data_IF_246654278344
#
_entry.id   IF_246654278344
#
_cell.length_a   1.000
_cell.length_b   1.000
_cell.length_c   1.000
_cell.angle_alpha   90.00
_cell.angle_beta   90.00
_cell.angle_gamma   90.00
#
_symmetry.space_group_name_H-M   'P 1'
#
loop_
_entity.id
_entity.type
_entity.pdbx_description
1 polymer ?
#
# COMPACT_ATOMS: atom_id res chain seq x y z
N UNK A 1 -5.41 26.84 -18.71
CA UNK A 1 -5.22 26.01 -17.83
C UNK A 1 -5.44 24.49 -18.06
N UNK A 2 -4.54 23.92 -17.73
CA UNK A 2 -4.38 22.34 -17.56
C UNK A 2 -4.96 22.57 -16.75
N UNK A 3 -6.20 20.82 -17.11
CA UNK A 3 -6.61 20.59 -15.73
C UNK A 3 -5.79 19.46 -14.98
N UNK A 4 -5.65 19.89 -13.79
CA UNK A 4 -4.64 19.40 -12.91
C UNK A 4 -5.50 17.80 -12.31
N UNK A 5 -5.29 16.80 -13.29
CA UNK A 5 -6.19 15.78 -13.13
C UNK A 5 -5.88 14.96 -11.74
N UNK A 6 -6.04 14.77 -10.97
CA UNK A 6 -6.44 14.13 -9.34
C UNK A 6 -5.08 12.99 -9.94
N UNK A 7 -3.44 13.14 -9.02
CA UNK A 7 -2.88 11.92 -9.27
C UNK A 7 -3.13 10.37 -9.44
N UNK A 8 -4.04 10.35 -8.09
CA UNK A 8 -5.11 9.45 -8.36
C UNK A 8 -5.68 8.43 -9.81
N UNK A 9 -6.68 9.62 -10.05
CA UNK A 9 -7.15 9.30 -11.50
C UNK A 9 -6.07 9.37 -12.41
N UNK A 10 -4.80 10.01 -12.84
CA UNK A 10 -3.67 9.44 -13.45
C UNK A 10 -3.51 8.28 -13.24
N UNK A 11 -2.92 7.64 -12.83
CA UNK A 11 -2.75 6.11 -11.81
C UNK A 11 -3.81 5.80 -12.42
N UNK A 12 -4.69 5.25 -12.30
CA UNK A 12 -6.07 4.85 -12.87
C UNK A 12 -6.31 4.94 -13.94
N UNK A 13 -6.35 6.20 -15.08
CA UNK A 13 -5.95 5.58 -16.23
C UNK A 13 -5.11 5.20 -16.97
N UNK A 14 -3.58 5.14 -16.35
CA UNK A 14 -2.40 3.96 -16.57
C UNK A 14 -3.23 2.30 -16.73
N UNK A 15 -3.49 2.23 -15.31
CA UNK A 15 -4.25 0.67 -15.42
C UNK A 15 -5.40 0.58 -16.71
N UNK A 16 -5.25 -0.09 -17.32
CA UNK A 16 -6.49 -1.00 -17.86
C UNK A 16 -7.26 -1.67 -17.51
N UNK A 17 -8.59 -1.02 -17.13
CA UNK A 17 -9.94 -1.31 -17.40
C UNK A 17 -10.47 -2.71 -16.14
N UNK A 18 -11.40 -2.68 -15.45
CA UNK A 18 -12.67 -2.73 -16.29
C UNK A 18 -13.32 -2.84 -14.53
N UNK A 19 -15.05 -1.60 -14.70
CA UNK A 19 -15.69 -1.78 -14.02
C UNK A 19 -15.90 -3.10 -12.85
N UNK A 20 -16.62 -2.86 -11.56
CA UNK A 20 -16.81 -3.97 -10.63
C UNK A 20 -17.59 -2.76 -9.59
N UNK A 21 -18.46 -3.08 -9.05
CA UNK A 21 -19.71 -2.69 -8.46
C UNK A 21 -19.37 -2.50 -6.67
N UNK A 22 -19.78 -1.56 -6.24
CA UNK A 22 -20.05 -1.43 -4.46
C UNK A 22 -18.47 -1.37 -3.25
N UNK A 23 -18.36 0.16 -3.95
CA UNK A 23 -17.14 0.19 -2.68
C UNK A 23 -16.59 -0.40 -1.78
N UNK A 24 -17.82 -0.05 -0.73
CA UNK A 24 -18.15 -0.45 0.57
C UNK A 24 -17.38 -2.13 1.07
N UNK A 25 -18.17 -2.87 0.00
CA UNK A 25 -18.17 -3.95 0.12
C UNK A 25 -16.70 -4.62 -0.36
N UNK A 26 -16.28 -3.83 -1.41
CA UNK A 26 -15.09 -4.41 -1.38
C UNK A 26 -13.89 -4.24 -0.91
N UNK A 27 -13.83 -3.05 -0.36
CA UNK A 27 -13.30 -2.53 1.70
C UNK A 27 -13.21 -3.64 2.56
N UNK A 28 -14.85 -3.86 2.92
CA UNK A 28 -15.41 -4.67 3.48
C UNK A 28 -14.44 -6.08 3.73
N UNK A 29 -14.68 -7.05 2.56
CA UNK A 29 -14.09 -8.07 2.24
C UNK A 29 -12.22 -7.98 2.21
N UNK A 30 -11.83 -6.82 1.50
CA UNK A 30 -10.41 -7.08 1.30
C UNK A 30 -9.88 -6.97 2.79
N UNK A 31 -10.67 -6.31 3.94
CA UNK A 31 -9.90 -5.84 4.98
C UNK A 31 -10.08 -7.51 6.04
N UNK A 32 -11.26 -8.34 5.67
CA UNK A 32 -11.56 -9.42 6.12
C UNK A 32 -10.42 -10.45 5.66
N UNK A 33 -10.58 -10.41 4.86
CA UNK A 33 -8.74 -11.28 4.06
C UNK A 33 -7.45 -11.08 4.51
N UNK A 34 -7.36 -9.54 5.11
CA UNK A 34 -5.98 -9.51 5.30
C UNK A 34 -5.72 -9.20 6.73
N UNK A 35 -7.03 -9.06 7.47
CA UNK A 35 -7.01 -9.61 8.86
C UNK A 35 -7.07 -11.09 9.11
N UNK A 36 -7.94 -11.80 8.53
CA UNK A 36 -7.26 -12.93 8.61
C UNK A 36 -6.21 -13.48 8.21
N UNK A 37 -5.58 -13.16 7.00
CA UNK A 37 -4.03 -13.51 6.89
C UNK A 37 -3.03 -12.76 8.08
N UNK A 38 -3.27 -11.74 8.58
CA UNK A 38 -2.15 -11.05 9.62
C UNK A 38 -2.72 -12.35 11.03
N UNK A 39 -4.15 -12.88 11.23
CA UNK A 39 -4.31 -13.54 12.28
C UNK A 39 -3.64 -14.88 12.05
N UNK A 40 -3.17 -15.53 11.17
CA UNK A 40 -2.38 -16.94 10.45
C UNK A 40 -1.17 -16.88 11.28
N UNK A 41 -0.27 -15.26 11.30
CA UNK A 41 1.21 -15.53 12.05
C UNK A 41 1.49 -15.40 13.57
N UNK A 42 0.01 -14.53 13.96
CA UNK A 42 0.12 -14.79 15.28
C UNK A 42 -1.57 -14.34 15.94
N UNK A 43 -1.81 -14.67 16.81
CA UNK A 43 -3.02 -13.89 17.88
C UNK A 43 -3.12 -12.85 17.89
N UNK A 44 -3.94 -12.23 16.55
CA UNK A 44 -4.06 -10.48 16.70
C UNK A 44 -5.45 -10.50 17.81
N UNK A 45 -5.08 -9.95 18.77
CA UNK A 45 -6.17 -9.14 20.15
C UNK A 45 -7.06 -7.98 19.11
N UNK A 46 -8.33 -8.56 19.59
CA UNK A 46 -9.53 -8.16 18.73
C UNK A 46 -9.34 -6.88 18.27
N UNK A 47 -8.83 -5.74 19.61
CA UNK A 47 -8.59 -4.33 19.95
C UNK A 47 -7.53 -3.76 18.90
N UNK A 48 -6.49 -5.07 18.36
CA UNK A 48 -5.68 -4.73 17.21
C UNK A 48 -6.32 -4.57 15.99
N UNK A 49 -7.02 -5.36 15.86
CA UNK A 49 -8.43 -5.86 14.95
C UNK A 49 -9.04 -4.63 14.26
N UNK A 50 -9.57 -3.57 15.33
CA UNK A 50 -10.29 -2.52 15.07
C UNK A 50 -9.00 -1.08 14.49
N UNK A 51 -7.73 -1.11 14.90
CA UNK A 51 -7.18 -0.15 14.31
C UNK A 51 -6.85 -0.56 12.98
N UNK A 52 -6.42 -1.34 12.02
CA UNK A 52 -6.68 -1.69 10.81
C UNK A 52 -7.81 -1.12 10.21
N UNK A 53 -7.49 0.28 9.32
CA UNK A 53 -8.29 0.40 8.20
C UNK A 53 -7.18 1.41 6.93
N UNK A 54 -7.70 0.06 5.88
CA UNK A 54 -7.10 0.59 4.55
C UNK A 54 -7.77 2.12 4.46
N UNK A 55 -6.79 2.93 4.40
CA UNK A 55 -7.42 4.27 3.27
C UNK A 55 -8.33 4.71 2.23
N UNK A 56 -8.49 5.01 2.16
CA UNK A 56 -10.35 5.39 0.77
C UNK A 56 -9.82 5.42 -0.53
N UNK A 57 -8.36 6.57 -0.70
CA UNK A 57 -7.64 6.71 -1.60
C UNK A 57 -6.97 5.67 -2.40
N UNK A 58 -6.59 4.40 -1.45
CA UNK A 58 -6.08 3.03 -1.60
C UNK A 58 -7.00 2.18 -2.14
N UNK A 59 -8.30 2.47 -1.42
CA UNK A 59 -9.17 1.71 -1.93
C UNK A 59 -9.86 1.67 -3.02
N UNK A 60 -10.30 3.06 -3.80
CA UNK A 60 -10.61 3.22 -4.91
C UNK A 60 -9.32 3.21 -6.15
N UNK A 61 -8.06 3.63 -5.93
CA UNK A 61 -7.21 2.43 -6.79
C UNK A 61 -7.15 1.31 -6.71
N UNK A 62 -7.23 0.60 -5.81
CA UNK A 62 -6.95 -1.20 -6.25
C UNK A 62 -8.63 -1.18 -6.72
N UNK A 63 -9.77 -0.55 -6.81
CA UNK A 63 -10.98 -0.91 -7.37
C UNK A 63 -11.22 -1.10 -8.99
N UNK A 64 -9.79 0.12 -9.41
CA UNK A 64 -9.83 0.51 -11.11
C UNK A 64 -8.62 0.11 -11.47
N UNK A 65 -7.73 -0.15 -11.02
CA UNK A 65 -6.09 -0.58 -11.72
C UNK A 65 -6.38 -2.19 -12.23
N UNK A 66 -5.17 -2.38 -12.84
CA UNK A 66 -4.82 -3.97 -13.44
C UNK A 66 -4.63 -4.54 -11.61
N UNK A 67 -5.17 -6.32 -12.03
CA UNK A 67 -5.02 -6.72 -10.25
C UNK A 67 -3.58 -6.93 -10.31
N UNK A 68 -2.37 -7.00 -11.26
CA UNK A 68 -1.06 -7.27 -10.91
C UNK A 68 -0.28 -6.36 -10.13
N UNK A 69 0.13 -5.29 -12.05
CA UNK A 69 1.15 -4.17 -10.95
C UNK A 69 0.49 -3.07 -12.47
N UNK A 70 1.28 -1.17 -11.76
CA UNK A 70 1.37 -1.26 -12.86
C UNK A 70 2.71 0.26 -12.90
N UNK A 71 3.42 0.30 -14.10
CA UNK A 71 4.31 0.54 -14.21
C UNK A 71 3.95 2.59 -14.81
N UNK A 72 3.98 3.06 -13.74
CA UNK A 72 3.55 4.72 -13.50
C UNK A 72 4.11 5.34 -15.10
N UNK A 73 5.53 5.37 -14.92
CA UNK A 73 6.15 6.28 -15.90
C UNK A 73 7.07 5.32 -17.21
N UNK A 74 6.98 5.25 -18.25
CA UNK A 74 7.95 4.87 -19.26
C UNK A 74 9.25 4.97 -18.98
N UNK A 75 9.98 3.87 -19.07
CA UNK A 75 11.56 3.85 -18.34
C UNK A 75 11.71 3.63 -16.85
N UNK A 76 10.87 4.20 -16.18
CA UNK A 76 11.18 4.23 -14.72
C UNK A 76 11.50 2.23 -13.86
N UNK A 77 12.23 2.03 -13.45
CA UNK A 77 11.62 0.19 -13.40
C UNK A 77 11.21 0.34 -11.82
N UNK A 78 9.57 1.20 -11.47
CA UNK A 78 8.91 1.16 -10.63
C UNK A 78 7.35 0.50 -10.68
N UNK A 79 7.15 0.12 -10.40
CA UNK A 79 5.71 -0.60 -9.63
C UNK A 79 5.06 -0.67 -8.99
N UNK A 80 3.80 0.26 -9.48
CA UNK A 80 2.75 -0.01 -8.43
C UNK A 80 1.74 -0.90 -8.26
N UNK A 81 1.47 -1.82 -7.29
CA UNK A 81 0.90 -3.40 -7.16
C UNK A 81 -0.80 -2.70 -7.62
N UNK A 82 -1.46 -3.86 -8.13
CA UNK A 82 -3.30 -4.22 -8.01
C UNK A 82 -3.27 -4.96 -6.84
N UNK A 83 -5.09 -5.15 -6.86
CA UNK A 83 -5.19 -5.98 -5.40
C UNK A 83 -4.48 -7.08 -5.75
N UNK A 84 -4.41 -7.67 -6.50
CA UNK A 84 -3.03 -9.45 -6.71
C UNK A 84 -2.07 -9.08 -6.21
N UNK A 85 -0.73 -8.32 -6.64
CA UNK A 85 -0.07 -7.72 -6.41
C UNK A 85 0.36 -7.22 -5.02
N UNK A 86 -0.86 -6.41 -4.51
CA UNK A 86 -0.53 -6.04 -2.97
C UNK A 86 -1.02 -7.46 -2.20
N UNK A 87 -1.82 -7.22 -2.25
CA UNK A 87 -1.89 -9.38 -0.98
C UNK A 87 -0.60 -9.96 -1.26
N UNK A 88 -0.51 -10.41 -2.50
CA UNK A 88 0.85 -11.25 -2.69
C UNK A 88 2.37 -11.09 -1.87
N UNK A 89 2.27 -9.94 -1.74
CA UNK A 89 3.55 -9.00 -1.54
C UNK A 89 3.37 -8.94 -0.05
N UNK A 90 2.21 -8.15 0.20
CA UNK A 90 2.00 -8.02 1.71
C UNK A 90 2.20 -9.27 2.68
N UNK A 91 1.63 -10.21 2.30
CA UNK A 91 1.47 -11.60 2.67
C UNK A 91 3.24 -12.21 2.42
N UNK A 92 3.99 -12.38 1.58
CA UNK A 92 5.97 -12.24 1.58
C UNK A 92 6.12 -11.37 2.71
N UNK A 93 6.14 -10.55 2.95
CA UNK A 93 6.77 -9.23 4.18
C UNK A 93 6.18 -10.05 5.22
N UNK A 94 5.12 -10.48 5.06
CA UNK A 94 4.94 -11.30 7.12
C UNK A 94 5.39 -12.34 7.68
N UNK A 95 6.56 -12.85 6.56
CA UNK A 95 7.66 -13.99 6.58
C UNK A 95 9.03 -13.69 6.88
N UNK A 96 9.66 -12.18 7.07
CA UNK A 96 10.30 -11.32 7.28
C UNK A 96 10.63 -11.64 9.16
N UNK A 97 11.98 -12.10 9.28
CA UNK A 97 12.46 -11.74 11.08
C UNK A 97 12.07 -10.37 11.41
N UNK A 98 11.60 -9.65 11.26
CA UNK A 98 11.43 -8.33 11.60
C UNK A 98 11.14 -8.40 13.15
N UNK A 99 11.52 -7.44 14.15
CA UNK A 99 11.51 -7.35 15.35
C UNK A 99 10.07 -7.36 15.88
N UNK A 100 9.37 -8.22 16.01
CA UNK A 100 7.95 -8.86 16.58
C UNK A 100 7.96 -7.89 17.95
N UNK A 101 8.81 -7.15 18.49
CA UNK A 101 8.65 -6.98 20.17
C UNK A 101 7.90 -6.08 20.04
N UNK A 102 7.63 -4.85 19.27
CA UNK A 102 6.53 -3.84 19.08
C UNK A 102 5.22 -4.14 18.34
N UNK A 103 4.32 -4.24 18.82
CA UNK A 103 3.47 -4.55 17.62
C UNK A 103 3.34 -3.53 16.47
N UNK A 104 3.78 -3.83 15.75
CA UNK A 104 4.10 -3.26 14.24
C UNK A 104 2.55 -2.76 13.76
N UNK A 105 2.89 -1.19 12.98
CA UNK A 105 2.06 -0.94 12.17
C UNK A 105 1.53 -1.72 11.20
N UNK A 106 0.13 -1.93 11.31
CA UNK A 106 -0.69 -2.75 9.77
C UNK A 106 0.39 -2.03 8.54
N UNK A 107 1.10 -2.65 8.00
CA UNK A 107 1.55 -2.50 6.91
C UNK A 107 0.80 -3.04 5.21
N UNK A 108 0.69 -2.43 4.08
CA UNK A 108 0.72 -2.93 3.09
C UNK A 108 1.12 -2.51 1.91
N UNK A 109 2.07 -3.47 1.11
CA UNK A 109 2.78 -3.38 0.38
C UNK A 109 2.11 -2.54 -0.85
N UNK A 110 2.25 -1.64 -1.70
CA UNK A 110 1.94 -0.59 -2.90
C UNK A 110 2.38 -0.96 -3.83
N UNK A 111 3.87 -0.69 -3.83
CA UNK A 111 5.16 -1.20 -4.96
C UNK A 111 5.99 -1.05 -4.19
N UNK A 112 6.80 -1.29 -5.39
CA UNK A 112 8.39 -1.27 -5.22
C UNK A 112 9.15 -0.62 -6.57
N UNK A 113 10.78 -0.32 -6.27
CA UNK A 113 11.32 0.77 -7.17
C UNK A 113 12.65 -0.55 -7.34
N UNK A 114 13.09 -1.03 -8.50
CA UNK A 114 14.03 -2.14 -8.75
C UNK A 114 14.40 -3.56 -7.64
N UNK A 115 15.77 -3.75 -7.15
CA UNK A 115 15.76 -4.86 -6.32
C UNK A 115 16.13 -3.47 -5.18
N UNK A 116 15.95 -2.50 -4.60
CA UNK A 116 16.10 -1.36 -3.91
C UNK A 116 15.57 -1.45 -2.88
N UNK A 117 14.40 -0.92 -3.11
CA UNK A 117 13.01 -0.69 -2.60
C UNK A 117 11.42 -1.05 -2.43
N UNK A 118 11.00 -1.05 -1.31
CA UNK A 118 10.09 -1.47 -1.61
C UNK A 118 8.57 -0.79 -0.81
N UNK A 119 7.48 -0.59 -1.45
CA UNK A 119 6.66 0.92 -0.83
C UNK A 119 5.25 0.37 -0.09
N UNK A 120 5.31 0.78 1.09
CA UNK A 120 4.36 0.49 1.84
C UNK A 120 3.20 1.45 2.78
N UNK A 121 2.15 1.09 2.97
CA UNK A 121 1.04 2.31 3.28
C UNK A 121 0.37 1.88 4.95
N UNK A 122 1.10 3.05 5.73
CA UNK A 122 0.56 2.15 6.97
C UNK A 122 -1.16 2.59 7.23
N UNK A 123 -1.82 1.27 7.22
CA UNK A 123 -3.00 1.35 7.65
C UNK A 123 -3.22 0.98 9.11
N UNK A 124 -2.54 1.47 10.14
CA UNK A 124 -2.97 1.42 11.49
C UNK A 124 -3.40 2.76 12.23
N UNK A 125 -4.60 2.86 12.24
CA UNK A 125 -5.15 4.37 12.90
C UNK A 125 -4.56 4.69 14.32
N UNK A 126 -3.54 3.64 15.02
CA UNK A 126 -3.10 3.96 16.23
C UNK A 126 -1.73 4.37 16.15
N UNK A 127 -1.22 4.44 14.80
CA UNK A 127 0.15 4.86 14.30
C UNK A 127 0.23 6.48 14.27
N UNK A 128 1.02 7.25 14.23
CA UNK A 128 1.32 8.50 13.86
C UNK A 128 1.54 8.39 12.03
N UNK A 129 2.01 7.30 11.55
CA UNK A 129 1.99 7.26 10.75
C UNK A 129 0.69 6.83 9.08
N UNK A 130 -0.30 6.79 9.81
CA UNK A 130 -1.51 6.12 9.71
C UNK A 130 -1.67 6.68 8.31
N UNK A 131 -1.92 6.19 7.39
CA UNK A 131 -2.23 7.07 5.79
C UNK A 131 -1.16 7.21 5.24
N UNK A 132 0.59 6.94 5.78
CA UNK A 132 1.58 7.60 4.64
C UNK A 132 2.23 7.22 4.21
N UNK A 133 2.76 6.59 3.14
CA UNK A 133 3.15 5.73 2.16
C UNK A 133 5.11 6.21 2.40
N UNK A 134 5.63 4.85 3.10
CA UNK A 134 7.31 4.97 2.98
C UNK A 134 7.96 4.29 2.48
N UNK A 135 9.26 4.11 1.91
CA UNK A 135 10.35 3.38 1.41
C UNK A 135 10.77 2.61 2.48
N UNK A 136 10.55 1.06 2.22
CA UNK A 136 12.10 0.15 3.02
C UNK A 136 12.44 -0.83 2.75
N UNK A 137 14.00 -0.74 2.65
CA UNK A 137 15.08 -0.91 1.63
C UNK A 137 14.98 -2.88 1.84
N UNK A 138 14.59 -3.08 3.30
CA UNK A 138 15.12 -4.49 3.35
C UNK A 138 14.15 -5.39 3.51
N UNK A 139 12.94 -5.35 2.46
CA UNK A 139 11.42 -5.95 2.73
C UNK A 139 10.66 -6.35 3.97
N UNK A 140 11.08 -5.64 4.77
CA UNK A 140 10.85 -5.88 6.14
C UNK A 140 10.30 -4.40 6.68
N UNK A 141 8.97 -4.43 6.71
CA UNK A 141 8.25 -3.18 7.02
C UNK A 141 8.38 -2.91 8.66
N UNK A 142 8.55 -4.23 9.46
CA UNK A 142 8.84 -4.28 10.59
C UNK A 142 10.31 -4.62 11.37
N UNK A 143 11.04 -4.40 10.57
CA UNK A 143 12.28 -3.79 11.82
C UNK A 143 12.22 -2.35 12.84
N UNK A 144 11.97 -1.39 12.10
CA UNK A 144 11.42 -0.02 12.74
C UNK A 144 11.14 0.72 12.19
N UNK A 145 10.82 1.81 13.08
CA UNK A 145 10.34 3.39 12.37
C UNK A 145 11.40 4.17 11.55
N UNK A 146 12.22 3.80 12.37
CA UNK A 146 13.67 4.37 11.67
C UNK A 146 14.18 3.98 10.43
N UNK A 147 13.61 3.02 9.68
CA UNK A 147 14.08 2.18 8.54
C UNK A 147 13.05 2.51 7.37
N UNK A 148 11.91 3.51 7.93
CA UNK A 148 10.67 4.30 7.18
C UNK A 148 11.20 5.32 6.72
N UNK A 149 11.53 5.61 5.03
CA UNK A 149 11.87 6.57 4.32
C UNK A 149 10.36 7.28 4.11
N UNK A 150 9.86 8.32 4.48
CA UNK A 150 8.87 8.99 4.07
C UNK A 150 9.06 9.87 2.11
N UNK A 151 8.14 8.87 1.97
CA UNK A 151 8.04 9.03 0.26
C UNK A 151 6.78 9.95 0.18
N UNK A 152 5.47 10.23 1.12
CA UNK A 152 4.55 11.28 0.97
C UNK A 152 3.50 10.97 2.45
N UNK A 153 2.67 11.91 2.60
CA UNK A 153 1.99 12.21 3.69
C UNK A 153 1.09 11.27 3.52
N UNK A 154 0.16 11.12 2.76
CA UNK A 154 -0.78 10.26 2.49
C UNK A 154 -0.35 9.49 0.85
N UNK A 155 -1.90 8.70 0.70
CA UNK A 155 -1.46 7.90 -0.62
C UNK A 155 -1.39 8.75 -1.88
N UNK A 156 -2.32 9.49 -1.95
CA UNK A 156 -2.53 10.85 -2.87
C UNK A 156 -1.81 11.44 -3.21
N UNK A 157 -0.46 11.99 -2.41
CA UNK A 157 0.77 12.69 -2.52
C UNK A 157 1.83 11.53 -2.95
N UNK A 158 1.69 10.21 -2.52
CA UNK A 158 2.65 9.45 -2.97
C UNK A 158 2.70 9.48 -4.46
N UNK A 159 0.92 9.44 -4.74
CA UNK A 159 0.93 9.07 -6.21
C UNK A 159 1.04 10.30 -6.95
N UNK A 160 0.97 11.59 -6.21
CA UNK A 160 1.43 12.90 -7.19
C UNK A 160 3.26 12.91 -7.55
N UNK A 161 4.04 12.85 -6.04
CA UNK A 161 5.67 12.38 -5.92
C UNK A 161 6.26 11.25 -7.27
N UNK A 162 5.13 10.06 -7.17
CA UNK A 162 5.34 9.17 -8.51
C UNK A 162 5.20 10.03 -10.10
N UNK A 163 3.80 10.66 -10.08
CA UNK A 163 3.72 11.13 -11.47
C UNK A 163 4.75 12.19 -11.70
N UNK A 164 4.78 12.93 -10.79
CA UNK A 164 6.03 14.27 -10.95
C UNK A 164 7.40 13.74 -11.24
N UNK A 165 7.86 12.38 -11.04
CA UNK A 165 9.23 11.78 -10.79
C UNK A 165 10.06 12.36 -9.80
N UNK A 166 9.32 12.43 -8.61
CA UNK A 166 10.50 12.25 -7.47
C UNK A 166 10.75 11.53 -6.75
N UNK A 167 9.88 10.32 -7.22
CA UNK A 167 10.16 8.47 -6.80
C UNK A 167 10.91 8.02 -8.25
N UNK A 168 11.71 7.66 -8.22
CA UNK A 168 12.91 6.96 -9.10
C UNK A 168 13.65 5.89 -8.61
#
# INVERSE_FOLDING_TARGET
>A
MENITDPVQNLINKGKRSNSTGSEYFASMTSDLLLHAFSMFEELPYDRREQFVIPEAYIKYLQTVDNDSIVPLPGQELYLYGFYGMVTHTFDYFNCEGNLGYPPAFWLAVGHRNDRGNFFLCCDKASELFGQVGEFYDSCPFRGEGDFDEIGIDFADFCKNVMDGEVY
#
